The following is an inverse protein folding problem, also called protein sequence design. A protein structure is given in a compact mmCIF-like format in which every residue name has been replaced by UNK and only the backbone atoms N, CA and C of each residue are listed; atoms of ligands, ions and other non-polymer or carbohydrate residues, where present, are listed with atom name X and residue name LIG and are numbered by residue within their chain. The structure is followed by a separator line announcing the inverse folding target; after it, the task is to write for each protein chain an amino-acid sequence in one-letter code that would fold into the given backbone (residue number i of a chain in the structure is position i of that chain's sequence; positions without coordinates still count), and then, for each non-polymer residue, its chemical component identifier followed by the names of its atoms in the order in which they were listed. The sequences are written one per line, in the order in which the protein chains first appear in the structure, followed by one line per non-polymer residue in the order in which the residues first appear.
data_IF_410008739343
#
_entry.id   IF_410008739343
#
_cell.length_a   1.000
_cell.length_b   1.000
_cell.length_c   1.000
_cell.angle_alpha   90.00
_cell.angle_beta   90.00
_cell.angle_gamma   90.00
#
_symmetry.space_group_name_H-M   'P 1'
#
loop_
_entity.id
_entity.type
_entity.pdbx_description
1 polymer ?
#
# COMPACT_ATOMS: atom_id res chain seq x y z
N UNK A 1 -2.98 8.79 22.58
CA UNK A 1 -1.65 8.63 21.49
C UNK A 1 -2.78 7.22 20.23
N UNK A 2 -3.39 6.17 21.26
CA UNK A 2 -3.88 4.93 20.63
C UNK A 2 -5.05 4.72 19.53
N UNK A 3 -5.50 5.81 20.76
CA UNK A 3 -7.11 6.20 19.96
C UNK A 3 -7.36 6.32 18.62
N UNK A 4 -5.86 7.01 17.84
CA UNK A 4 -6.33 7.82 16.71
C UNK A 4 -5.65 7.24 15.60
N UNK A 5 -4.60 6.40 15.61
CA UNK A 5 -4.37 5.61 14.62
C UNK A 5 -5.15 4.11 14.28
N UNK A 6 -6.16 4.68 15.47
CA UNK A 6 -7.32 3.85 15.25
C UNK A 6 -8.19 3.47 14.22
N UNK A 7 -8.23 5.31 13.64
CA UNK A 7 -9.50 5.18 12.32
C UNK A 7 -8.94 4.83 11.24
N UNK A 8 -7.36 5.13 11.05
CA UNK A 8 -6.75 4.26 10.04
C UNK A 8 -6.59 2.66 10.05
N UNK A 9 -6.86 2.11 11.12
CA UNK A 9 -7.13 0.80 10.97
C UNK A 9 -8.20 0.35 10.96
N UNK A 10 -9.57 1.45 11.57
CA UNK A 10 -10.77 1.05 10.95
C UNK A 10 -11.22 0.72 9.77
N UNK A 11 -10.53 2.31 8.78
CA UNK A 11 -10.81 2.01 7.57
C UNK A 11 -10.30 0.94 7.10
N UNK A 12 -8.88 0.95 7.28
CA UNK A 12 -8.48 -0.73 6.63
C UNK A 12 -9.09 -1.82 6.91
N UNK A 13 -9.72 -2.27 7.98
CA UNK A 13 -10.05 -3.42 8.15
C UNK A 13 -12.21 -3.49 7.13
N UNK A 14 -12.20 -2.01 6.94
CA UNK A 14 -13.74 -2.11 6.35
C UNK A 14 -14.47 -1.49 7.30
N UNK A 15 -14.66 -1.12 8.36
CA UNK A 15 -15.11 -0.25 9.31
C UNK A 15 -15.97 1.31 8.98
N UNK A 16 -17.14 1.74 9.04
CA UNK A 16 -17.43 2.92 8.35
C UNK A 16 -16.76 3.64 9.53
N UNK A 17 -16.16 5.08 9.06
CA UNK A 17 -15.51 6.00 9.41
C UNK A 17 -15.74 7.50 9.54
N UNK A 18 -15.89 8.18 10.16
CA UNK A 18 -16.94 9.26 9.28
C UNK A 18 -15.91 10.47 8.84
N UNK A 19 -16.05 11.18 8.01
CA UNK A 19 -15.18 12.09 7.53
C UNK A 19 -14.54 12.90 8.26
N UNK A 20 -14.50 13.25 9.62
CA UNK A 20 -13.96 14.05 10.47
C UNK A 20 -12.92 13.16 11.35
N UNK A 21 -13.57 12.06 11.55
CA UNK A 21 -12.70 10.97 12.05
C UNK A 21 -11.45 10.92 10.90
N UNK A 22 -11.52 10.71 9.95
CA UNK A 22 -10.45 11.01 8.47
C UNK A 22 -9.63 11.68 8.03
N UNK A 23 -10.29 13.29 8.42
CA UNK A 23 -9.40 14.11 8.44
C UNK A 23 -8.50 14.47 9.64
N UNK A 24 -8.44 14.10 10.67
CA UNK A 24 -7.96 13.97 11.46
C UNK A 24 -6.20 13.05 11.59
N UNK A 25 -5.46 13.68 11.17
CA UNK A 25 -3.95 12.41 11.55
C UNK A 25 -2.91 13.24 11.87
N UNK A 26 -3.40 12.48 13.45
CA UNK A 26 -2.23 12.75 14.43
C UNK A 26 -0.59 12.46 14.51
N UNK A 27 -0.56 11.25 13.79
CA UNK A 27 0.75 10.41 13.86
C UNK A 27 0.84 9.85 11.75
N UNK A 28 0.44 11.09 10.89
CA UNK A 28 1.23 10.72 9.68
C UNK A 28 2.16 10.01 9.09
N UNK A 29 3.26 10.02 10.03
CA UNK A 29 4.53 9.26 9.43
C UNK A 29 4.28 7.82 10.12
N UNK A 30 3.62 7.79 10.84
CA UNK A 30 3.41 6.27 11.24
C UNK A 30 2.63 5.73 10.55
N UNK A 31 1.49 6.06 10.19
CA UNK A 31 0.47 5.70 9.10
C UNK A 31 1.12 5.50 7.70
N UNK A 32 1.63 6.44 7.55
CA UNK A 32 2.82 6.24 6.05
C UNK A 32 3.96 4.74 6.39
N UNK A 33 4.33 4.77 7.28
CA UNK A 33 5.46 3.67 7.52
C UNK A 33 4.66 2.12 7.96
N UNK A 34 3.41 2.23 8.82
CA UNK A 34 2.47 0.97 8.20
C UNK A 34 2.34 0.49 7.13
N UNK A 35 1.76 1.69 6.33
CA UNK A 35 1.23 1.01 5.20
C UNK A 35 2.51 0.56 4.42
N UNK A 36 3.52 1.66 4.23
CA UNK A 36 4.20 1.18 2.81
C UNK A 36 5.23 -0.31 3.82
N UNK A 37 5.47 -0.82 5.16
CA UNK A 37 6.31 -1.24 5.17
C UNK A 37 4.94 -2.59 5.18
N UNK A 38 3.65 -2.66 4.97
CA UNK A 38 2.39 -3.76 4.73
C UNK A 38 2.65 -3.73 3.11
N UNK A 39 2.71 -2.92 2.22
CA UNK A 39 3.14 -2.99 0.78
C UNK A 39 3.91 -3.56 0.73
N UNK A 40 5.28 -3.21 1.53
CA UNK A 40 6.46 -3.67 1.01
C UNK A 40 6.50 -5.16 1.00
N UNK A 41 5.79 -5.84 2.50
CA UNK A 41 5.60 -7.19 2.75
C UNK A 41 5.04 -7.70 1.66
N UNK A 42 3.79 -7.51 1.44
CA UNK A 42 2.72 -7.85 -0.22
C UNK A 42 3.62 -7.95 -0.86
N UNK A 43 4.77 -6.79 -1.51
CA UNK A 43 5.35 -7.37 -3.04
C UNK A 43 6.42 -7.72 -2.76
N UNK A 44 7.56 -8.02 -1.33
CA UNK A 44 8.38 -9.04 -1.59
C UNK A 44 8.22 -10.46 -1.83
N UNK A 45 6.51 -10.54 -0.83
CA UNK A 45 5.77 -12.05 -1.20
C UNK A 45 5.92 -12.67 -2.91
N UNK A 46 5.27 -11.14 -3.29
CA UNK A 46 4.60 -11.35 -4.51
C UNK A 46 5.77 -11.66 -5.54
N UNK A 47 6.70 -10.82 -5.56
CA UNK A 47 8.25 -11.36 -6.03
C UNK A 47 8.95 -12.28 -5.98
N UNK A 48 8.85 -12.76 -4.69
CA UNK A 48 9.75 -13.88 -4.57
C UNK A 48 8.56 -15.27 -5.08
N UNK A 49 7.64 -15.28 -4.83
CA UNK A 49 6.89 -16.52 -5.04
C UNK A 49 6.48 -16.69 -6.74
N UNK A 50 5.92 -15.41 -6.72
CA UNK A 50 5.50 -15.38 -8.58
C UNK A 50 6.42 -14.92 -9.56
N UNK A 51 7.50 -14.72 -9.03
CA UNK A 51 8.76 -14.52 -10.21
C UNK A 51 9.81 -15.52 -10.15
N UNK A 52 10.56 -15.16 -8.62
CA UNK A 52 11.51 -15.59 -8.53
C UNK A 52 11.78 -17.28 -8.52
N UNK A 53 10.56 -17.41 -7.56
CA UNK A 53 10.41 -19.15 -7.31
C UNK A 53 10.07 -20.18 -8.94
N UNK A 54 9.46 -19.86 -9.78
CA UNK A 54 9.16 -20.17 -11.49
C UNK A 54 10.85 -20.22 -11.71
N UNK A 55 11.14 -19.40 -11.64
CA UNK A 55 12.65 -19.11 -12.41
C UNK A 55 13.59 -20.10 -12.11
N UNK A 56 13.90 -20.20 -10.44
CA UNK A 56 14.54 -20.93 -9.71
C UNK A 56 14.17 -22.42 -10.36
N UNK A 57 12.78 -22.78 -10.32
CA UNK A 57 12.58 -23.79 -10.92
C UNK A 57 12.54 -24.39 -12.11
N UNK A 58 12.51 -24.01 -12.94
CA UNK A 58 12.86 -24.09 -14.37
C UNK A 58 14.58 -24.25 -14.55
N UNK A 59 15.06 -23.47 -13.42
CA UNK A 59 16.95 -23.64 -13.68
C UNK A 59 17.50 -24.90 -13.05
N UNK A 60 16.74 -25.10 -11.45
CA UNK A 60 18.21 -25.85 -10.68
C UNK A 60 16.79 -26.91 -9.68
N UNK A 61 16.01 -27.43 -10.73
CA UNK A 61 15.44 -28.96 -10.06
C UNK A 61 14.19 -29.03 -10.80
N UNK A 62 13.59 -30.53 -10.22
CA UNK A 62 12.18 -31.16 -10.97
C UNK A 62 11.06 -30.28 -11.24
N UNK A 63 11.23 -30.31 -12.62
CA UNK A 63 9.89 -29.28 -13.33
C UNK A 63 8.30 -29.98 -13.08
N UNK A 64 8.25 -29.99 -11.48
CA UNK A 64 7.16 -30.69 -10.98
C UNK A 64 5.80 -28.84 -10.36
N UNK A 65 4.64 -29.49 -10.06
CA UNK A 65 4.49 -28.40 -9.63
C UNK A 65 4.02 -28.45 -8.28
N UNK A 66 4.37 -29.80 -7.30
CA UNK A 66 4.60 -29.71 -5.93
C UNK A 66 6.06 -29.46 -5.29
N UNK A 67 7.43 -29.45 -6.58
CA UNK A 67 8.46 -28.69 -5.79
C UNK A 67 8.26 -26.52 -6.61
N UNK A 68 7.63 -26.45 -7.23
CA UNK A 68 6.97 -25.73 -7.62
C UNK A 68 6.60 -24.98 -6.12
N UNK A 69 6.16 -25.39 -5.33
CA UNK A 69 4.42 -24.64 -4.63
C UNK A 69 5.91 -24.25 -3.02
N UNK A 70 6.33 -25.41 -2.88
CA UNK A 70 7.22 -26.16 -2.00
C UNK A 70 8.36 -24.65 -2.04
N UNK A 71 8.97 -24.40 -3.18
CA UNK A 71 10.25 -23.40 -3.68
C UNK A 71 9.05 -22.00 -3.37
N UNK A 72 7.91 -22.01 -3.75
CA UNK A 72 7.25 -20.72 -3.84
C UNK A 72 7.08 -20.35 -2.29
N UNK A 73 7.03 -21.26 -1.44
CA UNK A 73 6.31 -21.02 -0.39
C UNK A 73 7.49 -20.51 0.75
N UNK A 74 8.85 -21.17 0.26
CA UNK A 74 9.99 -20.93 0.65
C UNK A 74 10.78 -19.49 0.16
N UNK A 75 10.66 -19.77 -0.75
CA UNK A 75 10.77 -17.90 -1.38
C UNK A 75 10.12 -16.66 -0.73
N UNK A 76 8.59 -17.12 -0.94
CA UNK A 76 7.54 -15.99 0.28
C UNK A 76 7.94 -15.82 1.55
N UNK A 77 8.35 -16.33 2.63
CA UNK A 77 9.02 -15.96 3.68
C UNK A 77 10.03 -15.05 3.76
N UNK A 78 11.12 -15.70 2.49
CA UNK A 78 12.66 -14.79 2.63
C UNK A 78 11.90 -13.80 1.84
N UNK A 79 10.93 -13.30 0.78
CA UNK A 79 10.47 -12.24 0.57
C UNK A 79 9.61 -11.16 1.30
N UNK A 80 8.79 -11.94 2.14
CA UNK A 80 8.41 -11.25 3.86
C UNK A 80 9.35 -10.32 3.82
N UNK A 81 10.68 -11.59 4.52
CA UNK A 81 11.44 -10.86 5.96
C UNK A 81 12.38 -9.92 4.61
N UNK A 82 12.70 -9.96 3.91
CA UNK A 82 13.24 -9.15 3.11
C UNK A 82 12.50 -7.68 2.49
N UNK A 83 10.79 -8.15 2.61
CA UNK A 83 10.16 -6.83 2.44
C UNK A 83 10.13 -6.17 4.22
N UNK A 84 10.00 -6.68 5.09
CA UNK A 84 9.58 -6.02 6.19
C UNK A 84 10.55 -5.10 6.39
N UNK A 85 12.10 -4.77 6.04
CA UNK A 85 13.27 -3.75 6.22
C UNK A 85 13.35 -3.06 5.28
N UNK A 86 12.25 -3.28 3.80
CA UNK A 86 12.30 -2.10 2.48
C UNK A 86 11.50 -1.45 2.45
N UNK A 87 10.38 -2.07 3.24
CA UNK A 87 9.07 -0.65 3.49
C UNK A 87 9.31 0.34 4.11
N UNK A 88 9.81 0.90 5.91
CA UNK A 88 10.42 1.77 6.20
C UNK A 88 11.80 2.29 5.46
N UNK A 89 12.58 1.71 4.69
CA UNK A 89 14.19 1.89 3.87
C UNK A 89 13.46 2.68 2.71
N UNK A 90 12.14 2.70 2.01
CA UNK A 90 11.53 3.52 1.00
C UNK A 90 10.94 4.55 1.88
N UNK A 91 10.18 4.28 2.43
CA UNK A 91 9.66 5.51 3.04
C UNK A 91 10.54 6.68 3.67
N UNK A 92 11.44 6.48 4.10
CA UNK A 92 12.36 7.47 4.79
C UNK A 92 13.31 8.09 3.73
N UNK A 93 13.89 7.31 2.56
CA UNK A 93 14.31 7.56 1.21
C UNK A 93 13.62 8.44 0.76
N UNK A 94 11.89 8.44 0.69
CA UNK A 94 11.25 9.14 -0.14
C UNK A 94 10.34 10.71 0.80
N UNK A 95 10.85 10.42 2.07
CA UNK A 95 10.11 11.59 2.61
C UNK A 95 11.80 12.45 3.34
N UNK A 96 12.99 12.08 3.04
CA UNK A 96 13.98 12.54 3.22
C UNK A 96 13.61 14.33 2.95
N UNK A 97 13.59 15.61 3.66
CA UNK A 97 13.55 16.62 3.13
C UNK A 97 12.33 17.33 2.84
N UNK A 98 11.06 16.29 3.04
CA UNK A 98 10.10 16.62 2.69
C UNK A 98 9.38 17.58 4.10
N UNK A 99 8.35 18.30 3.78
CA UNK A 99 8.12 19.44 5.44
C UNK A 99 6.80 18.70 6.18
N UNK A 100 6.59 19.06 7.20
CA UNK A 100 5.83 17.99 7.82
C UNK A 100 4.36 18.09 7.18
N UNK A 101 3.74 19.31 6.29
CA UNK A 101 2.35 19.14 5.74
C UNK A 101 2.44 18.33 4.73
N UNK A 102 3.63 17.56 3.70
CA UNK A 102 3.61 17.29 2.88
C UNK A 102 3.38 15.34 2.92
N UNK A 103 3.98 15.61 3.99
CA UNK A 103 4.09 14.15 4.73
C UNK A 103 2.02 14.05 5.40
N UNK A 104 1.68 15.18 5.84
CA UNK A 104 0.11 15.23 6.43
C UNK A 104 -0.83 14.89 4.93
N UNK A 105 -0.52 15.76 4.01
CA UNK A 105 -0.99 15.57 2.54
C UNK A 105 -1.22 14.30 1.39
N UNK A 106 -0.13 13.57 1.80
CA UNK A 106 0.51 12.12 1.51
C UNK A 106 -0.71 11.08 2.04
N UNK A 107 -0.66 10.90 3.52
CA UNK A 107 -1.41 10.35 4.62
C UNK A 107 -2.76 10.78 4.48
N UNK A 108 -3.22 11.90 4.25
CA UNK A 108 -4.87 12.15 3.64
C UNK A 108 -4.93 11.33 2.57
N UNK A 109 -4.13 11.41 1.61
CA UNK A 109 -4.40 11.25 -0.10
C UNK A 109 -4.75 9.71 0.27
N UNK A 110 -3.98 8.73 1.05
CA UNK A 110 -3.99 7.42 1.09
C UNK A 110 -5.18 6.99 1.93
N UNK A 111 -5.64 7.59 2.83
CA UNK A 111 -6.87 7.34 3.65
C UNK A 111 -8.52 7.87 2.66
N UNK A 112 -8.37 8.43 1.82
CA UNK A 112 -9.77 8.37 0.60
C UNK A 112 -8.90 7.76 -0.16
N UNK A 113 -7.67 7.18 -0.53
CA UNK A 113 -7.56 6.09 -1.87
C UNK A 113 -8.37 4.68 -2.03
N UNK A 114 -9.34 5.06 -1.82
CA UNK A 114 -10.64 3.76 -1.70
C UNK A 114 -10.21 2.18 -2.88
N UNK A 115 -9.60 2.35 -3.44
CA UNK A 115 -9.24 1.22 -4.39
C UNK A 115 -7.82 0.83 -3.31
N UNK A 116 -6.89 1.69 -2.89
CA UNK A 116 -5.91 0.84 -1.74
C UNK A 116 -6.62 0.89 -0.63
N UNK A 117 -7.57 0.92 -0.14
CA UNK A 117 -8.31 0.68 1.36
C UNK A 117 -8.73 -0.43 0.77
N UNK A 118 -9.57 -1.05 -0.16
CA UNK A 118 -10.48 -1.99 -0.47
C UNK A 118 -9.20 -3.30 -1.17
N UNK A 119 -8.27 -2.73 -1.86
CA UNK A 119 -7.13 -3.79 -1.45
C UNK A 119 -6.17 -3.91 -0.42
N UNK A 120 -6.09 -3.56 0.33
CA UNK A 120 -5.77 -3.53 1.90
C UNK A 120 -6.52 -4.32 2.14
N UNK A 121 -8.00 -4.57 2.08
CA UNK A 121 -9.40 -5.41 3.27
C UNK A 121 -8.84 -6.49 2.31
N UNK A 122 -8.92 -6.64 1.13
CA UNK A 122 -8.95 -8.22 0.42
C UNK A 122 -7.29 -8.61 0.90
N UNK A 123 -6.57 -8.20 0.94
CA UNK A 123 -5.17 -8.51 1.28
C UNK A 123 -5.13 -8.83 3.34
N UNK A 124 -5.64 -8.42 3.89
CA UNK A 124 -5.93 -8.74 5.38
C UNK A 124 -6.62 -9.79 5.42
N UNK A 125 -7.98 -9.59 4.98
CA UNK A 125 -9.01 -10.56 5.29
C UNK A 125 -8.41 -11.91 4.42
N UNK A 126 -8.01 -12.29 3.08
CA UNK A 126 -7.22 -13.57 2.71
C UNK A 126 -6.42 -13.96 3.44
N UNK A 127 -4.93 -12.75 4.15
CA UNK A 127 -4.38 -13.22 5.01
C UNK A 127 -4.53 -13.88 5.93
N UNK A 128 -5.60 -13.44 6.80
CA UNK A 128 -6.14 -13.86 7.94
C UNK A 128 -6.76 -15.28 8.12
N UNK A 129 -7.49 -15.03 6.56
CA UNK A 129 -8.46 -16.69 6.08
C UNK A 129 -7.33 -17.86 5.73
N UNK A 130 -6.25 -17.44 5.14
CA UNK A 130 -4.74 -18.15 4.69
C UNK A 130 -3.94 -18.39 5.85
N UNK A 131 -3.98 -17.94 6.86
CA UNK A 131 -3.29 -18.01 8.28
C UNK A 131 -4.33 -19.42 9.19
N UNK A 132 -5.88 -18.81 9.32
CA UNK A 132 -6.51 -19.99 9.55
C UNK A 132 -6.50 -21.29 9.49
N UNK A 133 -6.71 -21.18 8.16
CA UNK A 133 -6.67 -22.87 7.04
C UNK A 133 -5.14 -23.60 7.20
N UNK A 134 -3.90 -22.40 6.78
CA UNK A 134 -2.57 -23.20 6.72
C UNK A 134 -1.63 -22.72 7.52
N UNK A 135 -1.91 -21.87 8.21
CA UNK A 135 -0.84 -20.90 9.31
C UNK A 135 0.22 -20.51 8.16
N UNK A 136 1.34 -20.13 8.35
CA UNK A 136 2.00 -19.15 8.07
C UNK A 136 2.64 -19.50 6.29
N UNK A 137 2.46 -20.79 6.26
CA UNK A 137 2.19 -20.83 4.21
C UNK A 137 0.65 -20.79 3.84
N UNK A 138 -0.24 -21.03 4.41
CA UNK A 138 -1.63 -20.49 4.16
C UNK A 138 -2.08 -18.90 4.31
N UNK A 139 -1.18 -18.33 5.19
CA UNK A 139 -1.07 -16.80 5.11
C UNK A 139 0.04 -16.57 3.73
N UNK A 140 0.94 -16.99 3.34
CA UNK A 140 1.68 -16.29 1.93
C UNK A 140 0.50 -16.68 0.94
N UNK A 141 0.01 -17.71 0.83
CA UNK A 141 -0.95 -17.79 -0.12
C UNK A 141 -2.28 -16.89 -0.16
N UNK A 142 -2.63 -16.80 1.12
CA UNK A 142 -3.59 -15.95 1.48
C UNK A 142 -3.38 -14.27 0.91
N UNK A 143 -1.88 -13.84 1.38
CA UNK A 143 -1.29 -12.69 0.54
C UNK A 143 -1.75 -12.63 -0.88
N UNK A 144 -1.18 -13.65 -1.60
CA UNK A 144 -1.13 -13.41 -3.07
C UNK A 144 -2.76 -13.56 -3.50
N UNK A 145 -3.46 -14.38 -3.22
CA UNK A 145 -4.85 -14.26 -3.06
C UNK A 145 -5.71 -13.15 -2.88
N UNK A 146 -6.01 -12.39 -1.71
CA UNK A 146 -5.67 -10.95 -1.63
C UNK A 146 -5.37 -10.10 -2.32
N UNK A 147 -4.22 -9.97 -3.04
CA UNK A 147 -4.06 -9.71 -4.00
C UNK A 147 -4.15 -9.21 -5.59
N UNK A 148 -4.79 -10.65 -5.99
CA UNK A 148 -5.26 -10.92 -7.24
C UNK A 148 -7.04 -10.99 -6.64
N UNK A 149 -7.55 -10.79 -5.97
CA UNK A 149 -8.91 -10.92 -5.70
C UNK A 149 -8.94 -8.95 -5.40
N UNK A 150 -8.53 -8.23 -4.60
CA UNK A 150 -8.54 -6.92 -5.11
C UNK A 150 -8.10 -6.42 -6.10
N UNK A 151 -7.50 -6.62 -6.68
CA UNK A 151 -7.29 -6.35 -8.41
C UNK A 151 -8.01 -6.36 -9.00
N UNK A 152 -8.66 -7.68 -9.48
CA UNK A 152 -10.09 -8.21 -9.94
C UNK A 152 -11.20 -7.47 -9.42
N UNK A 153 -11.08 -7.34 -8.23
CA UNK A 153 -12.28 -6.41 -8.00
C UNK A 153 -12.49 -4.72 -8.29
N UNK A 154 -11.08 -4.27 -8.61
CA UNK A 154 -11.26 -3.06 -8.66
C UNK A 154 -11.01 -2.62 -10.23
N UNK A 155 -10.86 -3.45 -10.97
CA UNK A 155 -10.84 -3.49 -12.51
C UNK A 155 -12.81 -4.09 -13.14
N UNK A 156 -12.95 -5.18 -12.64
CA UNK A 156 -13.54 -5.76 -13.07
C UNK A 156 -15.39 -5.05 -12.11
N UNK A 157 -15.38 -4.62 -11.30
CA UNK A 157 -16.79 -4.50 -10.50
C UNK A 157 -16.48 -2.77 -9.85
N UNK A 158 -15.64 -2.63 -9.50
CA UNK A 158 -15.77 -1.40 -8.87
C UNK A 158 -15.97 -0.14 -9.48
N UNK A 159 -17.18 0.77 -9.61
CA UNK A 159 -16.90 1.93 -10.15
C UNK A 159 -16.29 3.16 -10.29
N UNK A 160 -15.51 3.42 -11.27
CA UNK A 160 -14.38 4.80 -11.47
C UNK A 160 -15.13 5.46 -10.04
N UNK A 161 -14.14 5.74 -9.07
CA UNK A 161 -14.35 6.25 -8.03
C UNK A 161 -14.26 7.75 -7.81
N UNK A 162 -14.71 8.61 -7.59
CA UNK A 162 -14.66 10.09 -7.16
C UNK A 162 -12.97 9.94 -6.00
N UNK A 163 -12.70 10.95 -6.75
CA UNK A 163 -11.04 11.22 -5.98
C UNK A 163 -11.50 12.27 -5.37
N UNK A 164 -10.97 12.45 -4.00
CA UNK A 164 -11.29 13.36 -2.52
C UNK A 164 -11.92 14.59 -2.85
N UNK A 165 -13.29 15.13 -2.49
CA UNK A 165 -13.50 16.83 -3.24
C UNK A 165 -12.59 17.62 -2.44
N UNK A 166 -12.10 17.40 -1.44
CA UNK A 166 -11.12 18.39 -1.05
C UNK A 166 -9.59 18.33 -1.66
N UNK A 167 -9.47 17.16 -2.30
CA UNK A 167 -8.10 17.43 -3.26
C UNK A 167 -7.97 18.04 -4.60
N UNK A 168 -9.62 17.57 -5.25
CA UNK A 168 -9.07 18.59 -6.78
C UNK A 168 -9.39 20.11 -6.09
N UNK A 169 -10.24 20.52 -5.05
CA UNK A 169 -9.57 22.20 -4.23
C UNK A 169 -8.47 22.37 -4.18
N UNK A 170 -7.67 22.00 -3.02
CA UNK A 170 -6.28 22.10 -2.71
C UNK A 170 -5.31 21.92 -4.09
N UNK A 171 -5.41 20.81 -5.16
CA UNK A 171 -4.38 20.70 -6.12
C UNK A 171 -4.74 21.58 -7.35
N UNK A 172 -5.85 22.76 -7.30
CA UNK A 172 -6.27 23.44 -7.94
C UNK A 172 -5.65 24.91 -7.93
N UNK A 173 -5.94 24.71 -6.43
CA UNK A 173 -4.99 26.18 -5.48
C UNK A 173 -3.68 25.97 -5.53
N UNK A 174 -3.05 24.84 -5.38
CA UNK A 174 -1.66 24.53 -5.44
C UNK A 174 -0.82 25.04 -7.11
N UNK A 175 -1.51 24.74 -7.79
CA UNK A 175 -1.96 24.83 -9.48
C UNK A 175 -1.71 26.18 -9.49
N UNK A 176 -2.40 27.24 -9.45
CA UNK A 176 -2.85 28.44 -9.57
C UNK A 176 -1.45 29.15 -8.92
N UNK A 177 -1.03 28.88 -7.16
CA UNK A 177 -0.06 29.05 -6.43
C UNK A 177 1.12 29.26 -7.62
N UNK A 178 1.21 27.63 -8.08
CA UNK A 178 2.62 27.91 -9.20
C UNK A 178 2.76 28.59 -10.45
N UNK A 179 1.66 28.60 -11.09
CA UNK A 179 1.50 29.69 -12.09
C UNK A 179 1.65 30.83 -11.82
N UNK A 180 1.02 31.66 -10.19
CA UNK A 180 1.36 32.88 -10.04
C UNK A 180 2.83 32.70 -10.00
N UNK A 181 4.08 32.09 -9.04
CA UNK A 181 5.10 32.18 -9.07
C UNK A 181 5.84 31.87 -9.60
N UNK A 182 5.63 31.09 -11.17
CA UNK A 182 6.08 31.18 -12.46
C UNK A 182 6.02 32.34 -13.37
N UNK A 183 4.69 33.12 -12.98
CA UNK A 183 4.77 35.01 -13.80
C UNK A 183 5.54 35.47 -13.45
N UNK A 184 5.24 35.45 -11.49
CA UNK A 184 6.31 36.53 -10.87
C UNK A 184 7.89 36.01 -10.71
N UNK A 185 8.24 35.46 -11.49
CA UNK A 185 9.38 35.01 -11.79
C UNK A 185 9.76 35.35 -13.53
N UNK A 186 8.99 35.94 -13.94
CA UNK A 186 9.22 35.97 -15.59
C UNK A 186 9.13 37.55 -15.71
N UNK A 187 7.91 38.12 -14.82
CA UNK A 187 8.32 39.69 -15.00
C UNK A 187 9.13 40.23 -13.72
N UNK A 188 10.18 39.43 -13.50
CA UNK A 188 11.60 39.94 -12.56
C UNK A 188 12.73 39.78 -13.87
N UNK A 189 12.72 39.35 -14.77
CA UNK A 189 13.85 39.33 -15.88
C UNK A 189 14.00 40.00 -17.21
N UNK A 190 12.67 41.43 -17.35
CA UNK A 190 12.40 42.26 -17.79
C UNK A 190 12.85 43.96 -16.72
#
# INVERSE_FOLDING_TARGET
AAAMTLAYVKNTIGLTVSDEELENIPHPSLELYTHTTYRGVQFGIFVSMAMVAPVVTAIRGPRNFSGLAARALRFGRVGALAGLPLGPAMTIGMTRGDPDVAMYDRAYRLRYNFNQVRQDRFGIASTAAGAAVGGINGALCGVLAGILLGTIYNTAVAPAHQKAPKYEKVKAVVKEAKELAKQAKQGKAE
#
